data_IF_533918096590
#
_entry.id   IF_533918096590
#
_cell.length_a   1.000
_cell.length_b   1.000
_cell.length_c   1.000
_cell.angle_alpha   90.00
_cell.angle_beta   90.00
_cell.angle_gamma   90.00
#
_symmetry.space_group_name_H-M   'P 1'
#
loop_
_entity.id
_entity.type
_entity.pdbx_description
1 polymer ?
#
# COMPACT_ATOMS: atom_id res chain seq x y z
N UNK A 1 11.37 7.38 -19.79
CA UNK A 1 10.84 7.87 -18.99
C UNK A 1 10.74 6.62 -17.52
N UNK A 2 11.66 6.26 -17.37
CA UNK A 2 11.81 5.56 -15.95
C UNK A 2 11.44 6.43 -14.90
N UNK A 3 10.51 5.90 -14.22
CA UNK A 3 9.91 6.65 -12.88
C UNK A 3 10.53 7.04 -11.42
N UNK A 4 12.57 6.50 -11.54
CA UNK A 4 13.48 6.90 -11.00
C UNK A 4 14.19 8.35 -11.54
N UNK A 5 13.81 8.42 -12.53
CA UNK A 5 14.44 9.65 -13.44
C UNK A 5 13.88 11.09 -12.74
N UNK A 6 14.66 11.92 -12.62
CA UNK A 6 14.31 13.25 -12.27
C UNK A 6 13.35 14.21 -13.24
N UNK A 7 13.12 13.36 -14.47
CA UNK A 7 12.51 14.18 -15.46
C UNK A 7 11.11 14.36 -15.52
N UNK A 8 10.49 15.50 -15.66
CA UNK A 8 9.08 15.45 -15.94
C UNK A 8 8.44 14.31 -16.42
N UNK A 9 8.65 13.50 -17.62
CA UNK A 9 7.81 12.38 -17.86
C UNK A 9 8.17 11.53 -17.58
N UNK A 10 9.31 10.92 -16.75
CA UNK A 10 9.63 9.98 -15.66
C UNK A 10 8.47 10.56 -14.58
N UNK A 11 8.55 11.76 -13.92
CA UNK A 11 7.41 12.53 -12.43
C UNK A 11 5.96 12.10 -13.10
N UNK A 12 5.80 12.04 -14.35
CA UNK A 12 4.49 11.79 -14.83
C UNK A 12 3.98 10.37 -14.77
N UNK A 13 5.16 9.34 -15.50
CA UNK A 13 4.89 8.02 -15.16
C UNK A 13 5.12 7.14 -13.73
N UNK A 14 5.74 8.22 -12.75
CA UNK A 14 5.27 7.91 -11.30
C UNK A 14 4.17 8.19 -11.23
N UNK A 15 3.76 9.05 -11.06
CA UNK A 15 2.16 9.33 -11.00
C UNK A 15 2.29 10.38 -10.60
N UNK A 16 3.32 11.71 -10.42
CA UNK A 16 3.41 13.00 -9.61
C UNK A 16 2.46 13.85 -9.96
N UNK A 17 0.97 14.51 -9.29
CA UNK A 17 0.41 15.04 -9.94
C UNK A 17 1.07 16.27 -10.46
N UNK A 18 0.68 17.37 -11.52
CA UNK A 18 1.17 18.16 -12.16
C UNK A 18 1.21 19.47 -10.58
N UNK A 19 0.09 19.44 -10.28
CA UNK A 19 0.10 20.27 -9.18
C UNK A 19 1.27 20.08 -7.85
N UNK A 20 1.41 19.15 -7.56
CA UNK A 20 2.27 19.11 -6.72
C UNK A 20 3.73 19.83 -6.38
N UNK A 21 4.44 19.86 -8.45
CA UNK A 21 5.21 19.92 -8.69
C UNK A 21 5.46 21.36 -8.65
N UNK A 22 4.22 21.96 -9.10
CA UNK A 22 4.30 23.37 -9.23
C UNK A 22 4.17 23.78 -7.93
N UNK A 23 3.50 23.03 -6.48
CA UNK A 23 3.77 23.93 -5.12
C UNK A 23 4.98 23.45 -4.84
N UNK A 24 5.67 22.80 -5.01
CA UNK A 24 6.67 22.07 -4.48
C UNK A 24 7.96 23.70 -5.14
N UNK A 25 7.81 23.98 -6.70
CA UNK A 25 8.41 25.16 -6.74
C UNK A 25 8.36 26.46 -5.77
N UNK A 26 7.32 26.33 -5.97
CA UNK A 26 6.39 27.96 -4.75
C UNK A 26 6.86 27.59 -3.63
N UNK A 27 6.75 26.42 -2.90
CA UNK A 27 7.76 26.30 -1.68
C UNK A 27 9.11 26.76 -1.65
N UNK A 28 9.88 25.94 -2.75
CA UNK A 28 11.69 26.40 -2.87
C UNK A 28 11.53 27.81 -2.96
N UNK A 29 10.60 28.26 -3.71
CA UNK A 29 10.98 30.09 -3.44
C UNK A 29 12.43 30.18 -5.01
N UNK A 30 12.43 31.96 -5.04
CA UNK A 30 12.97 31.54 -5.98
C UNK A 30 14.72 32.70 -5.20
N UNK A 31 15.94 32.54 -5.24
CA UNK A 31 17.16 32.02 -4.88
C UNK A 31 17.78 32.79 -5.69
N UNK A 32 19.03 33.39 -5.33
CA UNK A 32 20.33 33.96 -6.45
C UNK A 32 21.80 32.56 -6.17
N UNK A 33 21.34 31.56 -5.30
CA UNK A 33 22.33 31.04 -4.17
C UNK A 33 21.63 29.71 -4.97
N UNK A 34 22.83 28.71 -5.22
CA UNK A 34 22.70 27.25 -5.40
C UNK A 34 22.16 26.76 -3.85
N UNK A 35 20.98 25.71 -4.22
CA UNK A 35 20.49 25.11 -2.74
C UNK A 35 20.36 23.66 -2.99
N UNK A 36 20.35 22.92 -2.73
CA UNK A 36 20.47 21.31 -2.71
C UNK A 36 18.60 21.23 -1.95
N UNK A 37 17.82 20.98 -2.62
CA UNK A 37 16.88 20.45 -2.08
C UNK A 37 16.40 19.24 -1.42
N UNK A 38 15.80 18.98 -0.25
CA UNK A 38 15.10 17.44 -0.27
C UNK A 38 14.17 17.47 -0.99
N UNK A 39 14.49 16.14 -1.48
CA UNK A 39 13.78 15.15 -1.98
C UNK A 39 12.35 15.10 -1.17
N UNK A 40 12.15 14.70 0.12
CA UNK A 40 11.10 14.93 1.11
C UNK A 40 10.01 16.05 0.80
N UNK A 41 10.66 16.76 0.80
CA UNK A 41 9.83 18.15 0.50
C UNK A 41 8.79 18.28 -1.28
N UNK A 42 9.80 17.94 -2.02
CA UNK A 42 8.83 17.33 -3.13
C UNK A 42 7.79 16.07 -2.91
N UNK A 43 7.77 15.39 -2.21
CA UNK A 43 7.28 14.31 -1.41
C UNK A 43 6.09 14.34 -1.18
N UNK A 44 6.14 15.28 0.15
CA UNK A 44 5.37 16.03 0.75
C UNK A 44 4.17 17.01 -0.18
N UNK A 45 4.75 17.59 -1.06
CA UNK A 45 3.41 18.00 -1.80
C UNK A 45 3.48 17.07 -2.44
N UNK A 46 3.23 16.06 -3.11
CA UNK A 46 2.73 14.85 -3.50
C UNK A 46 2.08 13.93 -2.98
N UNK A 47 2.11 13.87 -1.88
CA UNK A 47 0.85 13.20 -0.72
C UNK A 47 0.42 14.52 -0.27
N UNK A 48 0.47 15.48 -0.10
CA UNK A 48 -1.06 16.25 0.09
C UNK A 48 -1.83 16.60 -0.90
N UNK A 49 -1.17 16.82 -2.25
CA UNK A 49 -2.66 16.36 -3.18
C UNK A 49 -3.06 14.93 -2.97
N UNK A 50 -2.38 13.83 -3.43
CA UNK A 50 -2.81 12.61 -3.54
C UNK A 50 -3.85 12.37 -2.13
N UNK A 51 -3.75 13.35 -0.98
CA UNK A 51 -4.19 12.83 0.39
C UNK A 51 -5.51 13.12 0.04
N UNK A 52 -6.01 14.31 -1.06
CA UNK A 52 -7.32 14.91 -0.69
C UNK A 52 -8.09 14.51 -2.44
N UNK A 53 -7.09 14.10 -3.39
CA UNK A 53 -7.80 13.54 -4.75
C UNK A 53 -7.61 11.87 -4.94
N UNK A 54 -7.24 11.37 -4.17
CA UNK A 54 -6.70 9.84 -4.76
C UNK A 54 -7.53 8.93 -4.15
N UNK A 55 -8.53 8.06 -4.36
CA UNK A 55 -9.48 6.75 -4.23
C UNK A 55 -8.77 6.15 -3.19
N UNK A 56 -9.15 5.45 -2.21
CA UNK A 56 -8.94 4.75 -1.42
C UNK A 56 -8.99 3.44 -1.84
N UNK A 57 -8.24 2.22 -1.96
CA UNK A 57 -8.67 0.73 -2.37
C UNK A 57 -7.73 -0.05 -1.72
N UNK A 58 -7.95 -1.29 -1.42
CA UNK A 58 -7.30 -2.19 -0.96
C UNK A 58 -6.70 -3.09 -1.45
N UNK A 59 -5.68 -2.90 -1.21
CA UNK A 59 -4.21 -3.93 -2.03
C UNK A 59 -3.26 -4.95 -1.48
N UNK A 60 -3.19 -6.19 -1.62
CA UNK A 60 -2.44 -6.51 -0.21
C UNK A 60 -1.17 -7.16 -1.60
N UNK A 61 0.04 -6.51 -0.88
CA UNK A 61 0.94 -6.69 -1.93
C UNK A 61 2.41 -7.76 -1.17
N UNK A 62 2.03 -8.73 -0.49
CA UNK A 62 2.47 -10.33 -0.18
C UNK A 62 1.68 -10.74 0.73
N UNK A 63 0.72 -11.59 -0.30
CA UNK A 63 -0.58 -11.96 0.21
C UNK A 63 -0.19 -13.31 0.97
N UNK A 64 -0.92 -13.21 2.02
CA UNK A 64 -1.30 -15.03 2.98
C UNK A 64 -2.34 -14.88 3.10
N UNK A 65 -2.95 -16.59 3.10
CA UNK A 65 -4.07 -17.17 2.78
C UNK A 65 -4.86 -16.52 4.12
N UNK A 66 -6.24 -16.61 4.51
CA UNK A 66 -6.74 -16.53 5.40
C UNK A 66 -8.20 -16.99 5.06
N UNK A 67 -8.38 -17.64 6.06
CA UNK A 67 -10.31 -19.24 5.69
C UNK A 67 -10.82 -18.44 7.31
N UNK A 68 -11.67 -18.07 6.75
CA UNK A 68 -12.92 -17.76 8.01
C UNK A 68 -13.71 -18.80 8.22
N UNK A 69 -13.33 -19.69 9.14
CA UNK A 69 -13.67 -21.23 9.25
C UNK A 69 -15.71 -21.29 9.77
N UNK A 70 -16.04 -20.24 10.69
CA UNK A 70 -17.46 -19.87 10.70
C UNK A 70 -18.51 -19.05 9.35
N UNK A 71 -17.58 -18.59 8.10
CA UNK A 71 -18.59 -17.78 7.10
C UNK A 71 -18.63 -19.39 6.01
N UNK A 72 -19.98 -19.18 5.79
CA UNK A 72 -20.87 -20.15 5.03
C UNK A 72 -19.80 -20.28 3.41
N UNK A 73 -19.52 -21.40 3.33
CA UNK A 73 -18.83 -21.86 1.88
C UNK A 73 -19.80 -21.40 0.45
N UNK A 74 -19.17 -20.59 -0.29
CA UNK A 74 -19.83 -20.41 -1.45
C UNK A 74 -20.84 -18.84 -0.87
N UNK A 75 -20.77 -18.74 -0.08
CA UNK A 75 -21.54 -17.39 0.15
C UNK A 75 -20.26 -15.94 -0.10
N UNK A 76 -20.77 -14.65 -1.02
CA UNK A 76 -20.55 -13.70 -0.78
C UNK A 76 -21.01 -12.56 -0.43
N UNK A 77 -21.09 -11.61 0.41
CA UNK A 77 -21.40 -10.70 0.78
C UNK A 77 -20.27 -9.17 0.29
N UNK A 78 -22.12 -8.13 0.05
CA UNK A 78 -21.18 -6.96 -0.60
C UNK A 78 -20.99 -6.25 0.48
N UNK A 79 -19.66 -5.69 0.70
CA UNK A 79 -19.41 -4.40 1.70
C UNK A 79 -19.06 -2.72 1.03
N UNK A 80 -19.50 -1.99 1.98
CA UNK A 80 -19.96 -0.37 0.88
C UNK A 80 -18.42 -0.75 2.02
N UNK A 81 -17.72 -0.05 0.80
CA UNK A 81 -16.55 1.41 1.32
C UNK A 81 -16.47 2.70 0.48
N UNK A 82 -16.05 3.56 1.18
CA UNK A 82 -15.79 5.04 0.94
C UNK A 82 -14.78 5.18 0.21
N UNK A 83 -14.90 5.85 -1.12
CA UNK A 83 -13.78 6.31 -1.43
C UNK A 83 -12.65 7.24 -1.46
N UNK A 84 -13.08 7.98 -1.03
CA UNK A 84 -12.04 8.99 -0.46
C UNK A 84 -12.81 9.24 0.48
N UNK A 85 -12.16 9.93 2.38
CA UNK A 85 -12.86 10.17 3.08
C UNK A 85 -12.61 11.64 3.43
N UNK A 86 -11.77 12.55 2.46
CA UNK A 86 -11.46 13.95 2.50
C UNK A 86 -11.97 14.70 0.88
N UNK A 87 -13.13 13.47 0.49
CA UNK A 87 -14.08 14.14 -0.82
C UNK A 87 -15.33 13.15 -0.15
N UNK A 88 -16.49 14.01 0.73
CA UNK A 88 -17.75 13.39 0.59
C UNK A 88 -18.27 13.18 -0.99
N UNK A 89 -17.66 13.57 -2.00
CA UNK A 89 -18.43 13.69 -3.49
C UNK A 89 -17.86 12.13 -3.99
N UNK A 90 -16.99 11.93 -3.52
CA UNK A 90 -15.97 10.75 -3.94
C UNK A 90 -17.06 9.32 -4.10
N UNK A 91 -18.23 9.46 -3.60
CA UNK A 91 -19.03 8.14 -3.40
C UNK A 91 -18.28 6.68 -2.36
N UNK A 92 -18.82 6.05 -2.71
CA UNK A 92 -18.79 4.16 -2.26
C UNK A 92 -18.58 3.53 -3.11
N UNK A 93 -18.11 2.13 -2.91
CA UNK A 93 -17.57 1.29 -3.77
C UNK A 93 -17.77 -0.21 -3.27
N UNK A 94 -18.41 -1.11 -3.89
CA UNK A 94 -18.39 -2.40 -3.01
C UNK A 94 -17.48 -3.61 -3.20
N UNK A 95 -17.10 -4.22 -2.07
CA UNK A 95 -16.24 -4.84 -1.61
C UNK A 95 -16.83 -6.15 -1.63
N UNK A 96 -16.34 -7.55 -2.92
CA UNK A 96 -16.85 -8.67 -1.68
C UNK A 96 -16.08 -9.33 -0.72
N UNK A 97 -16.76 -9.60 -0.04
CA UNK A 97 -16.59 -10.64 1.38
C UNK A 97 -17.01 -11.90 1.25
N UNK A 98 -15.90 -13.02 1.30
CA UNK A 98 -15.87 -14.28 1.22
C UNK A 98 -15.44 -15.16 2.09
N UNK A 99 -15.60 -16.25 2.35
CA UNK A 99 -14.56 -17.28 3.49
C UNK A 99 -13.15 -17.29 3.19
N UNK A 100 -12.97 -16.79 2.25
CA UNK A 100 -11.53 -17.10 1.68
C UNK A 100 -11.12 -15.64 1.69
N UNK A 101 -10.08 -14.96 2.14
CA UNK A 101 -9.08 -13.61 1.92
C UNK A 101 -8.12 -13.61 1.75
N UNK A 102 -7.14 -12.76 1.35
CA UNK A 102 -5.81 -12.23 1.57
C UNK A 102 -5.70 -11.22 2.18
N UNK A 103 -4.79 -11.18 3.30
CA UNK A 103 -3.74 -9.93 3.94
C UNK A 103 -2.52 -10.02 3.37
N UNK A 104 -2.12 -9.10 4.21
CA UNK A 104 -0.72 -9.23 4.21
C UNK A 104 0.37 -10.09 5.40
N UNK A 105 1.30 -10.72 4.67
CA UNK A 105 1.89 -11.44 5.51
C UNK A 105 2.49 -10.58 6.72
N UNK A 106 2.63 -9.45 6.35
CA UNK A 106 3.70 -8.85 7.56
C UNK A 106 2.04 -8.56 8.89
N UNK A 107 0.93 -8.35 8.64
CA UNK A 107 -0.32 -8.33 9.49
C UNK A 107 -0.33 -9.81 10.25
N UNK A 108 0.56 -10.40 10.29
CA UNK A 108 0.56 -11.57 10.90
C UNK A 108 1.93 -12.05 11.26
N UNK A 109 1.54 -12.29 13.39
CA UNK A 109 3.11 -12.49 13.57
C UNK A 109 2.55 -14.04 14.74
N UNK A 110 2.96 -14.92 14.72
CA UNK A 110 2.93 -16.18 16.02
C UNK A 110 3.55 -15.19 17.05
N UNK A 111 4.58 -14.96 17.11
CA UNK A 111 5.60 -14.24 18.00
C UNK A 111 5.19 -12.45 18.00
N UNK A 112 4.25 -11.80 18.28
CA UNK A 112 4.68 -10.54 18.31
C UNK A 112 6.07 -9.76 19.00
N UNK A 113 5.80 -8.53 18.48
CA UNK A 113 6.79 -7.45 18.90
C UNK A 113 6.57 -7.11 20.23
N UNK A 114 6.53 -6.14 21.38
CA UNK A 114 5.82 -5.18 21.64
C UNK A 114 4.92 -3.71 20.94
N UNK A 115 3.81 -3.55 21.48
CA UNK A 115 3.08 -3.07 20.84
C UNK A 115 2.46 -3.51 19.31
N UNK A 116 2.39 -4.53 19.13
CA UNK A 116 1.91 -5.47 17.81
C UNK A 116 0.62 -5.09 17.96
N UNK A 117 -0.23 -4.62 16.90
CA UNK A 117 -1.89 -4.60 17.39
C UNK A 117 -2.47 -5.54 16.05
N UNK A 118 -1.54 -5.87 15.42
CA UNK A 118 -2.41 -7.00 14.09
C UNK A 118 -2.47 -8.45 15.08
N UNK A 119 -2.90 -9.23 13.67
CA UNK A 119 -3.12 -10.30 14.18
C UNK A 119 -2.50 -11.36 14.97
N UNK A 120 -2.75 -12.38 15.53
CA UNK A 120 -1.89 -12.86 16.48
C UNK A 120 -2.59 -14.46 16.50
N UNK A 121 -1.99 -15.60 17.08
CA UNK A 121 -3.27 -16.95 17.72
C UNK A 121 -3.57 -16.20 18.90
N UNK A 122 -5.17 -16.20 19.07
CA UNK A 122 -5.77 -16.16 19.71
C UNK A 122 -6.12 -14.51 19.72
N UNK A 123 -6.03 -13.53 18.61
CA UNK A 123 -6.20 -12.30 19.13
C UNK A 123 -7.06 -12.12 17.93
N UNK A 124 -7.86 -10.52 18.18
CA UNK A 124 -8.79 -10.02 17.06
C UNK A 124 -8.26 -8.85 16.73
N UNK A 125 -8.13 -8.73 15.64
CA UNK A 125 -8.41 -7.50 14.20
C UNK A 125 -9.54 -7.23 13.56
N UNK A 126 -9.54 -5.97 13.14
CA UNK A 126 -10.78 -5.76 12.18
C UNK A 126 -9.79 -5.42 10.70
N UNK A 127 -11.15 -6.35 10.11
CA UNK A 127 -10.50 -5.70 8.87
C UNK A 127 -11.45 -4.79 8.83
N UNK A 128 -10.72 -3.91 7.41
CA UNK A 128 -10.73 -2.54 6.96
C UNK A 128 -12.40 -2.97 6.37
N UNK A 129 -13.27 -2.14 6.29
CA UNK A 129 -14.80 -2.21 5.97
C UNK A 129 -15.41 -3.29 6.07
N UNK A 130 -14.82 -4.02 6.90
CA UNK A 130 -15.78 -5.65 7.53
C UNK A 130 -15.61 -6.00 8.83
N UNK A 131 -15.65 -7.23 9.06
CA UNK A 131 -16.30 -8.25 10.45
C UNK A 131 -14.90 -7.89 11.31
N UNK A 132 -14.72 -8.19 12.36
CA UNK A 132 -13.67 -8.49 13.26
C UNK A 132 -13.59 -10.09 13.24
N UNK A 133 -12.61 -10.64 12.90
CA UNK A 133 -12.22 -12.03 12.82
C UNK A 133 -10.61 -12.36 14.00
N UNK A 134 -11.23 -13.57 14.26
CA UNK A 134 -10.38 -14.21 15.79
C UNK A 134 -8.89 -14.80 14.90
N UNK A 135 -8.03 -14.89 15.08
CA UNK A 135 -6.94 -16.04 14.64
C UNK A 135 -7.36 -17.57 15.27
N UNK A 136 -7.45 -18.49 14.85
CA UNK A 136 -7.86 -19.73 16.16
C UNK A 136 -6.62 -20.50 16.16
N UNK A 137 -6.03 -20.73 14.86
CA UNK A 137 -5.23 -21.64 13.93
C UNK A 137 -4.61 -21.09 12.74
N UNK A 138 -3.19 -22.01 12.17
CA UNK A 138 -2.51 -21.67 11.58
C UNK A 138 -2.07 -23.05 10.81
N UNK A 139 -1.84 -22.77 9.44
CA UNK A 139 -1.04 -23.88 8.64
C UNK A 139 0.37 -23.18 8.18
N UNK A 140 1.49 -23.80 8.18
CA UNK A 140 2.66 -24.08 8.02
C UNK A 140 3.10 -24.68 6.84
N UNK A 141 4.34 -24.07 6.12
CA UNK A 141 4.94 -25.72 5.51
C UNK A 141 5.62 -26.02 6.15
N UNK A 142 5.37 -27.28 6.04
CA UNK A 142 6.78 -28.31 6.86
C UNK A 142 8.19 -28.21 6.62
N UNK A 143 8.27 -27.61 4.90
CA UNK A 143 9.76 -27.33 5.04
C UNK A 143 10.20 -26.05 5.35
N UNK A 144 9.81 -25.21 5.31
CA UNK A 144 10.31 -23.62 5.67
C UNK A 144 9.89 -23.43 6.79
N UNK A 145 8.54 -23.70 7.41
CA UNK A 145 8.15 -23.25 8.60
C UNK A 145 7.55 -21.83 8.20
N UNK A 146 7.50 -21.22 7.52
CA UNK A 146 6.09 -20.66 6.86
C UNK A 146 5.09 -20.44 6.95
N UNK A 147 4.17 -19.38 7.35
CA UNK A 147 2.50 -19.41 8.01
C UNK A 147 2.31 -19.50 6.40
N UNK A 148 1.41 -20.66 5.30
CA UNK A 148 0.46 -20.29 4.26
C UNK A 148 -0.71 -19.99 4.51
N UNK A 149 -1.52 -20.11 5.23
CA UNK A 149 -2.89 -20.09 5.74
C UNK A 149 -2.94 -20.35 7.45
N UNK A 150 -3.96 -18.97 7.35
CA UNK A 150 -4.19 -18.37 8.87
C UNK A 150 -6.08 -18.46 8.85
N UNK A 151 -6.27 -19.35 9.79
CA UNK A 151 -7.65 -20.05 10.35
C UNK A 151 -8.32 -18.75 11.13
N UNK A 152 -9.36 -18.38 10.65
CA UNK A 152 -9.82 -17.62 11.68
C UNK A 152 -11.35 -17.55 11.59
N UNK A 153 -12.03 -17.37 12.78
CA UNK A 153 -13.58 -17.30 13.20
C UNK A 153 -13.80 -15.57 13.03
N UNK A 154 -15.00 -14.84 12.48
CA UNK A 154 -15.73 -13.60 12.19
C UNK A 154 -16.79 -13.83 13.31
N UNK A 155 -17.32 -12.35 13.89
CA UNK A 155 -18.05 -12.04 14.46
C UNK A 155 -19.08 -11.22 13.22
N UNK A 156 -20.08 -12.00 13.03
CA UNK A 156 -21.29 -11.52 12.52
C UNK A 156 -21.95 -10.08 12.67
N UNK A 157 -21.99 -9.93 14.15
CA UNK A 157 -23.10 -8.83 14.66
C UNK A 157 -21.63 -7.47 14.52
N UNK A 158 -20.28 -7.79 13.96
CA UNK A 158 -19.49 -6.61 14.07
C UNK A 158 -19.46 -6.12 12.61
N UNK A 159 -19.77 -5.85 11.79
CA UNK A 159 -19.90 -5.39 10.66
C UNK A 159 -20.71 -4.06 10.92
N UNK A 160 -19.49 -3.64 9.68
CA UNK A 160 -19.50 -1.54 9.40
C UNK A 160 -18.82 -0.85 10.43
N UNK A 161 -18.45 -1.45 11.79
CA UNK A 161 -17.65 -0.26 12.58
C UNK A 161 -17.34 -0.66 14.29
N UNK A 162 -18.52 -0.35 14.58
CA UNK A 162 -18.15 -1.28 16.00
C UNK A 162 -18.39 -2.29 16.36
N UNK A 163 -18.08 -3.14 17.80
CA UNK A 163 -18.85 -4.20 17.98
C UNK A 163 -19.74 -3.61 19.34
N UNK A 164 -20.84 -4.53 18.83
CA UNK A 164 -22.24 -4.38 19.81
C UNK A 164 -22.08 -4.45 21.20
N UNK A 165 -21.09 -5.47 21.92
CA UNK A 165 -20.22 -5.50 22.93
C UNK A 165 -19.40 -4.55 23.54
N UNK A 166 -19.16 -3.54 22.68
CA UNK A 166 -18.88 -2.38 23.19
C UNK A 166 -16.82 -3.27 23.39
N UNK A 167 -16.36 -4.42 23.56
CA UNK A 167 -15.06 -4.41 22.69
C UNK A 167 -14.17 -4.21 22.17
N UNK A 168 -12.81 -3.16 22.46
CA UNK A 168 -12.11 -2.28 21.63
C UNK A 168 -11.16 -3.55 20.66
N UNK A 169 -10.96 -3.19 19.76
CA UNK A 169 -10.28 -4.23 18.81
C UNK A 169 -8.71 -3.24 18.33
N UNK A 170 -7.28 -3.07 19.12
CA UNK A 170 -6.60 -1.83 18.90
C UNK A 170 -5.96 -2.10 17.48
N UNK A 171 -6.06 -2.89 16.26
CA UNK A 171 -6.00 -3.04 15.09
C UNK A 171 -6.71 -3.04 14.39
N UNK A 172 -6.72 -2.43 12.61
CA UNK A 172 -7.07 -2.53 11.30
C UNK A 172 -6.35 -3.13 10.78
N UNK A 173 -6.35 -3.97 9.51
CA UNK A 173 -5.99 -4.65 8.68
C UNK A 173 -6.62 -4.10 6.99
N UNK A 174 -5.77 -4.18 6.14
CA UNK A 174 -6.68 -4.13 4.83
C UNK A 174 -6.77 -5.47 4.03
N UNK A 175 -7.76 -5.97 3.21
CA UNK A 175 -7.79 -7.72 2.79
C UNK A 175 -8.33 -7.83 1.90
N UNK A 176 -8.13 -8.44 0.57
CA UNK A 176 -9.27 -8.56 -0.58
C UNK A 176 -9.79 -10.30 -0.20
N UNK A 177 -10.87 -10.36 -1.03
CA UNK A 177 -11.12 -11.51 -1.30
C UNK A 177 -10.64 -12.66 -2.20
N UNK A 178 -10.75 -13.93 -1.75
CA UNK A 178 -9.61 -14.28 -2.47
C UNK A 178 -9.90 -14.84 -4.00
N UNK A 179 -11.25 -15.11 -4.23
CA UNK A 179 -12.08 -15.51 -5.50
C UNK A 179 -12.59 -14.39 -6.12
N UNK A 180 -12.12 -13.17 -5.73
CA UNK A 180 -12.36 -11.72 -6.39
C UNK A 180 -11.30 -11.04 -6.68
N UNK A 181 -10.19 -11.19 -6.07
CA UNK A 181 -9.09 -10.63 -6.22
C UNK A 181 -8.25 -10.81 -7.59
N UNK A 182 -8.17 -9.53 -7.74
CA UNK A 182 -7.22 -9.71 -9.49
C UNK A 182 -5.67 -9.32 -9.36
N UNK A 183 -4.65 -10.16 -9.79
CA UNK A 183 -4.00 -10.40 -9.72
C UNK A 183 -2.61 -9.29 -10.03
N UNK A 184 -2.01 -8.42 -9.76
CA UNK A 184 -0.90 -7.15 -9.89
C UNK A 184 0.19 -7.27 -10.05
N UNK A 185 1.02 -5.94 -10.71
CA UNK A 185 2.00 -6.54 -10.57
C UNK A 185 2.27 -4.96 -9.98
N UNK A 186 3.01 -4.42 -9.30
CA UNK A 186 3.44 -3.37 -8.80
C UNK A 186 4.87 -3.37 -8.26
N UNK A 187 5.20 -2.42 -8.72
CA UNK A 187 6.59 -1.71 -8.68
C UNK A 187 6.85 -0.49 -7.57
N UNK A 188 7.80 -1.07 -6.61
CA UNK A 188 7.99 -0.18 -5.54
C UNK A 188 9.24 0.52 -6.11
N UNK A 189 9.15 2.02 -6.47
CA UNK A 189 10.13 2.52 -6.38
C UNK A 189 10.92 3.03 -4.83
N UNK A 190 12.15 3.44 -5.09
CA UNK A 190 12.73 4.07 -3.57
C UNK A 190 13.70 5.04 -4.80
N UNK A 191 14.57 5.68 -3.63
CA UNK A 191 15.42 7.26 -3.75
C UNK A 191 16.61 5.79 -5.10
N UNK A 192 16.97 6.35 -5.91
CA UNK A 192 17.78 6.36 -7.52
C UNK A 192 19.01 6.21 -6.93
N UNK A 193 19.54 6.51 -5.71
CA UNK A 193 20.85 7.15 -5.12
C UNK A 193 20.70 6.76 -3.49
N UNK A 194 21.97 6.40 -3.06
CA UNK A 194 22.15 5.88 -1.53
C UNK A 194 23.00 7.09 -0.85
N UNK A 195 23.26 8.33 -1.88
CA UNK A 195 23.44 9.45 -1.07
C UNK A 195 22.64 10.56 -1.48
N UNK A 196 22.94 11.97 -0.37
CA UNK A 196 21.66 12.75 -0.42
C UNK A 196 22.25 13.49 -2.05
N UNK A 197 23.97 13.67 -2.26
CA UNK A 197 24.39 14.31 -3.52
C UNK A 197 25.45 13.74 -4.56
N UNK A 198 24.61 12.67 -5.06
CA UNK A 198 25.32 12.27 -5.62
C UNK A 198 26.24 12.93 -7.25
N UNK A 199 26.28 14.35 -7.18
CA UNK A 199 27.63 15.17 -7.70
C UNK A 199 28.62 15.52 -6.77
N UNK A 200 28.66 15.32 -5.71
CA UNK A 200 29.85 15.19 -5.05
C UNK A 200 30.10 13.33 -4.65
N UNK A 201 31.47 13.28 -5.65
CA UNK A 201 31.88 11.98 -5.35
C UNK A 201 32.95 11.72 -4.98
N UNK A 202 33.38 10.80 -4.42
CA UNK A 202 35.03 10.46 -3.83
C UNK A 202 36.12 10.22 -4.63
N UNK A 203 36.95 10.11 -4.33
CA UNK A 203 38.38 10.23 -5.14
C UNK A 203 37.98 8.63 -5.67
N UNK A 204 38.24 8.55 -6.56
CA UNK A 204 38.48 7.21 -7.06
C UNK A 204 36.95 6.04 -7.07
N UNK A 205 35.94 7.02 -7.58
CA UNK A 205 34.43 6.75 -7.46
C UNK A 205 33.91 7.37 -8.51
N UNK A 206 32.39 6.86 -9.26
CA UNK A 206 32.07 7.39 -10.43
C UNK A 206 30.33 7.47 -9.12
N UNK A 207 29.89 8.64 -10.21
CA UNK A 207 27.93 8.53 -9.61
C UNK A 207 27.36 7.13 -9.34
N UNK A 208 27.92 6.19 -9.84
CA UNK A 208 27.25 5.14 -10.77
C UNK A 208 27.90 4.67 -9.35
N UNK A 209 28.84 4.46 -8.99
CA UNK A 209 28.87 3.38 -7.04
C UNK A 209 27.74 3.89 -6.51
N UNK A 210 27.05 5.02 -6.44
CA UNK A 210 25.84 5.18 -5.01
C UNK A 210 24.63 5.04 -5.82
N UNK A 211 24.53 4.65 -6.78
CA UNK A 211 23.01 3.55 -7.33
C UNK A 211 22.62 2.95 -6.81
N UNK A 212 21.13 2.86 -6.20
CA UNK A 212 20.87 2.14 -5.09
C UNK A 212 19.74 0.56 -5.77
N UNK A 213 21.05 -0.45 -5.53
CA UNK A 213 19.72 -1.55 -5.80
C UNK A 213 18.81 -1.95 -5.83
N UNK A 214 18.47 -1.12 -5.06
CA UNK A 214 16.91 -1.28 -4.28
C UNK A 214 15.95 -0.47 -4.70
N UNK A 215 16.13 0.57 -5.84
CA UNK A 215 15.81 1.51 -5.70
C UNK A 215 14.27 1.29 -6.82
N UNK A 216 14.47 -0.16 -7.18
CA UNK A 216 13.11 -0.71 -8.34
C UNK A 216 12.95 -1.93 -7.65
N UNK A 217 11.95 -2.57 -6.93
CA UNK A 217 11.24 -4.12 -6.46
C UNK A 217 9.95 -4.58 -7.26
N UNK A 218 10.39 -5.32 -7.94
CA UNK A 218 8.81 -5.74 -8.70
C UNK A 218 8.41 -7.01 -7.56
N UNK A 219 7.24 -6.55 -7.33
CA UNK A 219 6.06 -7.54 -7.32
C UNK A 219 5.10 -8.41 -7.66
N UNK A 220 4.98 -9.57 -8.13
CA UNK A 220 4.13 -10.02 -9.19
C UNK A 220 3.07 -10.83 -9.14
N UNK A 221 2.92 -10.88 -7.08
CA UNK A 221 1.72 -12.00 -6.73
C UNK A 221 0.93 -11.04 -5.51
N UNK A 222 0.96 -9.71 -6.34
CA UNK A 222 0.28 -8.90 -5.60
C UNK A 222 -1.57 -9.10 -5.81
N UNK A 223 -2.72 -8.46 -5.02
CA UNK A 223 -3.47 -9.07 -5.26
C UNK A 223 -4.39 -8.10 -4.79
N UNK A 224 -5.43 -7.66 -5.76
CA UNK A 224 -6.07 -6.04 -5.28
C UNK A 224 -7.58 -6.01 -5.91
N UNK A 225 -8.62 -5.30 -5.30
CA UNK A 225 -9.36 -5.32 -5.14
C UNK A 225 -9.84 -5.50 -6.83
N UNK A 226 -11.12 -6.02 -6.35
CA UNK A 226 -12.06 -6.23 -7.89
C UNK A 226 -12.42 -4.82 -8.82
N UNK A 227 -12.41 -3.85 -8.23
CA UNK A 227 -12.98 -2.50 -8.70
C UNK A 227 -11.74 -1.80 -9.74
N UNK A 228 -10.08 -2.70 -9.63
CA UNK A 228 -9.45 -2.39 -10.15
C UNK A 228 -8.80 -3.20 -11.46
N UNK A 229 -10.26 -4.34 -11.95
CA UNK A 229 -9.84 -4.93 -12.64
C UNK A 229 -9.55 -3.88 -13.82
N UNK A 230 -10.27 -2.80 -14.30
CA UNK A 230 -10.38 -2.52 -15.59
C UNK A 230 -9.98 -0.95 -15.88
N UNK A 231 -8.87 -0.98 -14.77
CA UNK A 231 -7.93 0.43 -14.41
C UNK A 231 -7.44 1.34 -15.58
N UNK A 232 -7.46 2.14 -15.63
CA UNK A 232 -7.17 2.82 -16.78
C UNK A 232 -5.79 3.69 -16.70
N UNK A 233 -4.85 3.62 -17.51
CA UNK A 233 -3.15 4.11 -17.16
C UNK A 233 -3.47 5.72 -16.63
N UNK A 234 -2.74 6.25 -15.81
CA UNK A 234 -2.42 7.51 -15.30
C UNK A 234 -3.18 7.35 -13.74
N UNK A 235 -4.48 6.86 -13.62
CA UNK A 235 -5.19 7.08 -13.00
C UNK A 235 -4.41 6.58 -11.20
N UNK A 236 -4.80 7.10 -10.08
CA UNK A 236 -3.96 7.39 -8.89
C UNK A 236 -5.10 7.01 -7.69
N UNK A 237 -4.39 6.21 -7.03
CA UNK A 237 -5.05 5.34 -5.86
C UNK A 237 -4.00 5.61 -4.78
N UNK A 238 -4.77 5.53 -3.14
CA UNK A 238 -4.12 5.09 -2.08
C UNK A 238 -4.21 3.57 -1.77
N UNK A 239 -3.18 2.70 -1.83
CA UNK A 239 -3.86 1.69 -1.43
C UNK A 239 -3.70 1.52 -0.11
N UNK A 240 -4.34 1.32 0.83
CA UNK A 240 -4.43 1.64 2.04
C UNK A 240 -3.59 0.92 2.59
N UNK A 241 -2.72 2.13 3.68
CA UNK A 241 -1.50 1.75 4.65
C UNK A 241 -0.71 1.11 4.05
N UNK A 242 -0.35 1.25 2.69
CA UNK A 242 1.17 1.50 2.11
C UNK A 242 1.28 2.60 1.30
N UNK A 243 0.61 3.27 0.65
CA UNK A 243 1.05 4.66 -0.35
C UNK A 243 -0.13 4.87 -1.17
N UNK A 244 0.77 5.37 -1.69
CA UNK A 244 -0.09 5.68 -3.33
C UNK A 244 0.64 5.54 -4.41
N UNK A 245 -0.32 4.90 -5.38
CA UNK A 245 0.17 4.19 -6.29
C UNK A 245 -0.82 4.76 -7.92
N UNK A 246 0.02 4.55 -8.91
CA UNK A 246 -0.44 5.40 -10.20
C UNK A 246 -0.51 3.91 -11.46
N UNK A 247 -1.55 3.33 -11.73
CA UNK A 247 -1.50 2.67 -12.63
C UNK A 247 -0.49 3.28 -14.07
N UNK A 248 0.51 2.26 -14.35
CA UNK A 248 1.56 2.48 -14.89
C UNK A 248 0.86 2.25 -16.73
N UNK A 249 1.26 2.46 -17.96
CA UNK A 249 1.00 2.70 -19.57
C UNK A 249 1.07 0.64 -19.86
N UNK A 250 1.96 0.34 -19.17
CA UNK A 250 1.71 -1.41 -19.04
C UNK A 250 0.75 -1.91 -18.70
N UNK A 251 -0.01 -1.47 -17.81
CA UNK A 251 -1.82 -1.68 -17.81
C UNK A 251 -2.48 -2.47 -18.62
N UNK A 252 -3.64 -3.40 -18.09
CA UNK A 252 -3.93 -3.85 -19.65
C UNK A 252 -5.42 -4.44 -18.31
N UNK A 253 -6.55 -4.63 -19.43
CA UNK A 253 -7.77 -5.06 -18.41
C UNK A 253 -7.07 -6.45 -17.87
N UNK A 254 -7.75 -6.80 -16.76
CA UNK A 254 -7.27 -7.91 -16.23
C UNK A 254 -5.61 -8.25 -15.31
N UNK A 255 -5.30 -7.59 -15.88
CA UNK A 255 -3.37 -7.68 -15.64
C UNK A 255 -2.92 -6.12 -15.02
N UNK A 256 -3.49 -5.09 -14.10
CA UNK A 256 -3.39 -4.20 -13.76
C UNK A 256 -1.61 -4.21 -13.26
N UNK A 257 -0.73 -3.09 -13.79
CA UNK A 257 0.35 -2.81 -13.53
C UNK A 257 0.62 -1.19 -12.32
N UNK A 258 1.36 -0.95 -10.99
CA UNK A 258 1.00 -0.54 -10.55
C UNK A 258 2.38 -0.07 -9.99
N UNK A 259 2.66 1.68 -10.10
CA UNK A 259 3.86 2.01 -9.88
C UNK A 259 3.45 2.92 -8.47
N UNK A 260 4.42 2.26 -7.04
CA UNK A 260 4.36 3.75 -6.58
C UNK A 260 5.20 4.92 -6.62
N UNK A 261 4.12 5.49 -6.43
CA UNK A 261 4.10 7.12 -6.40
C UNK A 261 5.26 7.30 -5.10
N UNK A 262 4.86 7.16 -4.51
CA UNK A 262 5.03 7.88 -2.95
C UNK A 262 4.39 6.89 -1.64
N UNK A 263 5.18 6.63 -0.99
CA UNK A 263 4.86 6.20 0.67
C UNK A 263 4.03 7.09 1.71
N UNK A 264 3.18 6.32 2.50
CA UNK A 264 2.02 6.95 3.22
C UNK A 264 2.84 8.36 4.26
N UNK A 265 4.13 7.75 4.73
CA UNK A 265 5.50 8.43 5.44
C UNK A 265 6.60 8.61 4.88
N UNK A 266 7.60 9.80 5.28
CA UNK A 266 9.00 9.25 5.00
C UNK A 266 9.73 8.56 5.87
N UNK A 267 10.34 7.59 5.12
CA UNK A 267 11.68 7.12 5.77
C UNK A 267 12.28 6.94 5.98
N UNK A 268 13.09 7.73 5.15
CA UNK A 268 14.67 8.28 5.39
C UNK A 268 14.93 9.64 5.51
N UNK A 269 13.63 10.68 6.40
CA UNK A 269 13.58 11.50 7.42
C UNK A 269 14.24 10.36 8.89
N UNK A 270 13.84 9.13 8.85
CA UNK A 270 13.95 8.59 10.10
C UNK A 270 15.09 8.17 9.93
N UNK A 271 15.42 7.58 8.99
CA UNK A 271 17.37 6.73 8.64
C UNK A 271 18.09 8.09 9.38
N UNK A 272 18.20 9.27 8.28
CA UNK A 272 18.81 10.04 8.81
C UNK A 272 19.15 10.60 10.25
N UNK A 273 17.66 10.29 10.72
CA UNK A 273 17.89 10.69 12.73
C UNK A 273 18.81 9.52 13.10
N UNK A 274 18.87 8.20 12.83
CA UNK A 274 19.54 7.87 13.49
C UNK A 274 21.16 7.31 13.43
#
# INVERSE_FOLDING_TARGET
DDPRMPTLCAMRRRGYPAMAVRNFIDQVGVAKNENLIDVGLLEFNVRDILNKSAKRVLAVLNPVKVVITNYPEGQVEQLEAINNPEDPEAGTRSLPFSRELYIEQDDFREVPPPKYFRLTPGREVRLRYGYIIKCEDVVKDPQTGEVTEIHCTYDPETRGGYAPDGRKVQGTIHWVSASHAVNAEVRMYDRLFTVENAKKVDENKTYLDYVNPESLKILTNCKVELSLVNVVSGEQFQFERKGFFCADIDTKPGTPVFNLTVSLRDSWAKIEKK
#
